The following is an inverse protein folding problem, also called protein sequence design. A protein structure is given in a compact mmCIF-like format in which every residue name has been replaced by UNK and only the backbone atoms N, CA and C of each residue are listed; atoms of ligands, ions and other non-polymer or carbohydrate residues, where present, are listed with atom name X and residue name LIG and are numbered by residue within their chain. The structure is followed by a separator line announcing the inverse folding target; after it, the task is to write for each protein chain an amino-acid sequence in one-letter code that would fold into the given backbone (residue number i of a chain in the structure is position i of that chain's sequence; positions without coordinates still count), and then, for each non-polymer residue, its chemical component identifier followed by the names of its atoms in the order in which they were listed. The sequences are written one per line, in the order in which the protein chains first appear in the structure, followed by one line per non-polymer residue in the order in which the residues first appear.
data_IF_892058447515
#
_entry.id   IF_892058447515
#
_cell.length_a   1.000
_cell.length_b   1.000
_cell.length_c   1.000
_cell.angle_alpha   90.00
_cell.angle_beta   90.00
_cell.angle_gamma   90.00
#
_symmetry.space_group_name_H-M   'P 1'
#
loop_
_entity.id
_entity.type
_entity.pdbx_description
1 polymer ?
#
# COMPACT_ATOMS: atom_id res chain seq x y z
N UNK A 1 12.56 -5.81 18.08
CA UNK A 1 13.38 -4.52 18.87
C UNK A 1 14.69 -4.90 18.59
N UNK A 2 14.90 -3.24 19.34
CA UNK A 2 16.50 -2.85 18.44
C UNK A 2 17.35 -2.84 20.04
N UNK A 3 16.22 -2.62 20.95
CA UNK A 3 17.09 -1.93 22.55
C UNK A 3 16.03 -3.46 23.17
N UNK A 4 16.72 -3.87 24.31
CA UNK A 4 16.47 -5.01 25.71
C UNK A 4 16.51 -4.20 26.85
N UNK A 5 16.56 -5.22 27.99
CA UNK A 5 16.52 -4.23 29.32
C UNK A 5 18.23 -4.90 29.49
N UNK A 6 18.94 -5.34 28.86
CA UNK A 6 20.78 -5.73 28.74
C UNK A 6 21.42 -4.98 27.79
N UNK A 7 20.40 -3.60 27.12
CA UNK A 7 21.14 -2.94 26.49
C UNK A 7 20.81 -3.31 24.49
N UNK A 8 22.10 -2.02 23.73
CA UNK A 8 21.45 -2.11 22.18
C UNK A 8 22.16 -3.15 21.27
N UNK A 9 20.80 -3.74 20.68
CA UNK A 9 21.64 -5.12 19.56
C UNK A 9 21.43 -4.35 18.29
N UNK A 10 22.63 -4.78 18.23
CA UNK A 10 23.08 -4.06 16.24
C UNK A 10 22.02 -4.86 15.43
N UNK A 11 21.27 -5.95 15.83
CA UNK A 11 20.63 -7.19 15.08
C UNK A 11 19.46 -6.87 15.86
N UNK A 12 18.24 -6.38 14.67
CA UNK A 12 16.45 -6.70 15.07
C UNK A 12 16.35 -7.94 15.94
N UNK A 13 15.99 -7.80 16.86
CA UNK A 13 15.47 -9.47 17.32
C UNK A 13 13.81 -9.46 17.91
N UNK A 14 13.29 -10.22 17.83
CA UNK A 14 11.68 -10.63 18.14
C UNK A 14 11.86 -11.05 19.05
N UNK A 15 11.06 -11.19 19.80
CA UNK A 15 10.80 -11.83 21.13
C UNK A 15 10.04 -13.30 21.20
N UNK A 16 10.07 -14.33 21.61
CA UNK A 16 8.87 -15.32 21.34
C UNK A 16 7.39 -14.43 21.83
N UNK A 17 6.50 -15.46 21.59
CA UNK A 17 5.26 -15.15 22.23
C UNK A 17 4.70 -16.25 22.46
N UNK A 18 4.57 -16.22 23.71
CA UNK A 18 3.70 -17.70 24.43
C UNK A 18 2.63 -17.02 24.70
N UNK A 19 1.64 -17.70 24.49
CA UNK A 19 -0.01 -17.98 24.30
C UNK A 19 -0.95 -18.45 25.43
N UNK A 20 -1.44 -17.38 26.08
CA UNK A 20 -2.17 -17.63 27.46
C UNK A 20 -3.58 -17.32 27.30
N UNK A 21 -4.47 -18.57 27.59
CA UNK A 21 -5.86 -17.84 27.87
C UNK A 21 -6.25 -17.63 28.94
N UNK A 22 -6.47 -16.33 29.11
CA UNK A 22 -7.55 -15.79 30.00
C UNK A 22 -8.43 -16.47 30.48
N UNK A 23 -8.76 -17.00 31.80
CA UNK A 23 -9.57 -17.80 32.27
C UNK A 23 -11.12 -17.13 32.56
N UNK A 24 -11.10 -16.02 32.90
CA UNK A 24 -12.33 -15.41 32.83
C UNK A 24 -12.77 -14.82 31.25
N UNK A 25 -12.16 -14.46 30.70
CA UNK A 25 -12.54 -13.67 29.33
C UNK A 25 -12.47 -14.91 28.04
N UNK A 26 -11.96 -15.99 28.12
CA UNK A 26 -11.59 -17.19 27.14
C UNK A 26 -10.76 -16.40 25.81
N UNK A 27 -10.71 -15.34 26.30
CA UNK A 27 -9.65 -14.45 25.48
C UNK A 27 -8.14 -15.40 25.28
N UNK A 28 -7.53 -15.23 24.16
CA UNK A 28 -5.81 -15.92 23.67
C UNK A 28 -5.25 -14.35 24.02
N UNK A 29 -4.12 -14.41 24.88
CA UNK A 29 -3.56 -13.18 25.14
C UNK A 29 -2.04 -13.86 24.73
N UNK A 30 -1.75 -13.21 24.28
CA UNK A 30 0.02 -13.47 23.29
C UNK A 30 0.46 -12.20 24.57
N UNK A 31 1.47 -13.03 25.32
CA UNK A 31 2.51 -12.16 26.01
C UNK A 31 3.62 -12.62 25.91
N UNK A 32 4.86 -11.24 25.29
CA UNK A 32 5.87 -11.36 25.09
C UNK A 32 6.80 -12.06 26.00
N UNK A 33 7.22 -13.32 25.79
CA UNK A 33 8.18 -14.31 26.70
C UNK A 33 10.14 -14.00 26.22
N UNK A 34 10.24 -13.31 26.94
CA UNK A 34 11.63 -11.90 26.86
C UNK A 34 12.93 -13.17 26.79
N UNK A 35 12.61 -14.37 27.35
CA UNK A 35 12.87 -15.24 27.60
C UNK A 35 13.93 -15.92 26.24
N UNK A 36 13.47 -16.14 25.15
CA UNK A 36 13.34 -16.46 23.84
C UNK A 36 13.77 -15.30 23.23
N UNK A 37 14.87 -15.13 22.57
CA UNK A 37 15.07 -13.74 21.45
C UNK A 37 15.18 -14.60 20.19
N UNK A 38 15.06 -14.51 19.00
CA UNK A 38 14.56 -15.03 18.03
C UNK A 38 14.96 -13.66 17.07
N UNK A 39 16.50 -13.60 16.86
CA UNK A 39 17.50 -12.69 15.91
C UNK A 39 16.61 -13.04 14.06
N UNK A 40 16.22 -11.94 13.67
CA UNK A 40 16.05 -11.59 12.81
C UNK A 40 17.33 -11.55 11.03
N UNK A 41 16.95 -12.77 10.44
CA UNK A 41 17.76 -13.25 9.06
C UNK A 41 17.13 -12.77 8.08
N UNK A 42 17.89 -12.10 7.08
CA UNK A 42 17.81 -11.49 5.66
C UNK A 42 18.14 -12.72 4.69
N UNK A 43 17.39 -13.07 3.71
CA UNK A 43 17.23 -14.16 2.67
C UNK A 43 16.94 -15.23 3.44
N UNK A 44 16.00 -15.93 4.56
CA UNK A 44 15.67 -16.88 4.92
C UNK A 44 14.94 -17.94 3.73
N UNK A 45 15.65 -18.99 3.23
CA UNK A 45 14.78 -19.95 2.80
C UNK A 45 13.85 -20.52 3.24
N UNK A 46 12.46 -20.45 2.53
CA UNK A 46 11.25 -20.60 3.32
C UNK A 46 10.26 -21.37 2.52
N UNK A 47 8.91 -21.62 2.83
CA UNK A 47 7.96 -22.13 1.85
C UNK A 47 8.33 -21.67 0.66
N UNK A 48 7.96 -22.57 -0.46
CA UNK A 48 7.86 -21.75 -2.42
C UNK A 48 6.46 -21.17 -2.37
N UNK A 49 6.71 -19.69 -2.79
CA UNK A 49 5.59 -18.93 -3.59
C UNK A 49 5.33 -18.65 -4.89
N UNK A 50 5.29 -18.30 -5.14
CA UNK A 50 4.92 -18.10 -6.72
C UNK A 50 5.10 -16.45 -7.29
N UNK A 51 6.12 -16.33 -7.24
CA UNK A 51 6.10 -14.30 -7.74
C UNK A 51 5.26 -14.21 -9.22
N UNK A 52 4.39 -13.70 -9.38
CA UNK A 52 3.23 -13.23 -10.32
C UNK A 52 2.75 -14.10 -10.90
N UNK A 53 2.81 -15.40 -10.35
CA UNK A 53 2.17 -16.74 -10.82
C UNK A 53 3.55 -17.11 -11.99
N UNK A 54 4.20 -16.57 -12.26
CA UNK A 54 5.41 -17.15 -13.15
C UNK A 54 6.83 -17.87 -12.32
N UNK A 55 7.02 -17.30 -11.36
CA UNK A 55 8.50 -17.61 -11.15
C UNK A 55 8.15 -18.48 -9.43
N UNK A 56 8.82 -19.44 -9.36
CA UNK A 56 8.73 -19.66 -8.26
C UNK A 56 10.03 -19.50 -7.63
N UNK A 57 9.88 -18.44 -6.28
CA UNK A 57 10.71 -18.27 -5.63
C UNK A 57 10.69 -19.09 -3.88
N UNK A 58 11.73 -19.14 -3.28
CA UNK A 58 11.83 -19.95 -1.82
C UNK A 58 12.34 -18.86 -0.45
N UNK A 59 13.25 -17.71 -1.56
CA UNK A 59 13.27 -16.88 -0.90
C UNK A 59 12.61 -15.87 -0.24
N UNK A 60 12.46 -15.80 1.19
CA UNK A 60 11.72 -14.95 2.26
C UNK A 60 12.75 -13.59 2.19
N UNK A 61 12.41 -12.32 2.08
CA UNK A 61 13.48 -11.02 2.84
C UNK A 61 13.70 -11.39 3.45
N UNK A 62 12.08 -11.35 5.05
CA UNK A 62 13.01 -11.49 6.59
C UNK A 62 12.46 -13.05 7.02
N UNK A 63 12.79 -13.69 8.03
CA UNK A 63 12.45 -14.87 8.84
C UNK A 63 13.51 -15.16 9.93
N UNK A 64 13.22 -15.88 10.45
CA UNK A 64 13.86 -16.11 11.45
C UNK A 64 14.24 -18.19 11.14
N UNK A 65 15.12 -18.42 11.78
CA UNK A 65 15.54 -20.04 11.33
C UNK A 65 14.54 -20.92 12.17
N UNK A 66 14.20 -20.49 12.94
CA UNK A 66 13.51 -21.55 14.43
C UNK A 66 11.83 -20.49 14.72
N UNK A 67 10.58 -20.68 14.05
CA UNK A 67 9.60 -20.00 14.26
C UNK A 67 8.91 -18.59 13.01
N UNK A 68 7.52 -18.65 13.72
CA UNK A 68 7.23 -17.70 12.60
C UNK A 68 6.99 -16.43 13.16
N UNK A 69 7.31 -15.21 12.23
CA UNK A 69 7.61 -13.94 13.09
C UNK A 69 6.32 -13.12 12.39
N UNK A 70 5.96 -12.17 13.52
CA UNK A 70 4.58 -11.02 13.34
C UNK A 70 4.90 -9.96 13.50
N UNK A 71 5.37 -9.69 12.10
CA UNK A 71 6.09 -7.90 12.45
C UNK A 71 4.60 -7.07 12.43
N UNK A 72 3.58 -7.19 11.77
CA UNK A 72 2.46 -6.42 11.88
C UNK A 72 1.65 -6.87 12.90
N UNK A 73 2.24 -8.40 13.90
CA UNK A 73 1.06 -8.90 14.03
C UNK A 73 0.07 -10.13 13.55
N UNK A 74 -0.19 -11.01 14.10
CA UNK A 74 -1.43 -11.75 13.76
C UNK A 74 -2.93 -11.33 13.48
N UNK A 75 -3.77 -11.71 12.61
CA UNK A 75 -5.13 -11.58 12.18
C UNK A 75 -5.55 -12.49 13.62
N UNK A 76 -6.99 -12.04 13.89
CA UNK A 76 -7.69 -12.53 14.58
C UNK A 76 -7.37 -14.38 14.50
N UNK A 77 -7.56 -14.94 13.86
CA UNK A 77 -7.35 -15.91 12.87
C UNK A 77 -5.92 -16.89 13.24
N UNK A 78 -5.00 -15.85 13.55
CA UNK A 78 -3.36 -16.38 13.53
C UNK A 78 -2.47 -16.30 12.50
N UNK A 79 -3.23 -15.42 11.44
CA UNK A 79 -2.06 -15.31 10.03
C UNK A 79 -1.57 -14.41 9.89
N UNK A 80 -0.69 -14.05 9.33
CA UNK A 80 0.76 -13.36 9.27
C UNK A 80 -0.14 -12.30 8.69
N UNK A 81 -0.13 -10.97 8.69
CA UNK A 81 -1.11 -9.68 8.63
C UNK A 81 0.60 -9.02 7.28
N UNK A 82 1.81 -8.83 8.02
CA UNK A 82 2.87 -8.25 7.07
C UNK A 82 3.35 -9.23 6.11
N UNK A 83 2.95 -10.31 5.65
CA UNK A 83 3.35 -11.40 5.00
C UNK A 83 2.15 -10.72 3.46
N UNK A 84 0.96 -10.77 3.90
CA UNK A 84 -0.15 -10.16 3.06
C UNK A 84 -0.64 -9.19 2.55
N UNK A 85 0.23 -8.18 3.13
CA UNK A 85 0.29 -6.94 2.79
C UNK A 85 1.25 -6.75 1.97
N UNK A 86 2.36 -7.19 2.47
CA UNK A 86 3.18 -7.33 0.95
C UNK A 86 3.13 -8.17 -0.44
N UNK A 87 2.16 -9.14 -0.26
CA UNK A 87 1.35 -9.93 -1.32
C UNK A 87 0.32 -8.89 -2.10
N UNK A 88 -0.56 -8.44 -1.18
CA UNK A 88 -1.01 -7.03 -1.85
C UNK A 88 -0.61 -6.08 -2.82
N UNK A 89 0.70 -5.43 -1.56
CA UNK A 89 1.28 -4.05 -2.31
C UNK A 89 2.25 -4.86 -3.55
N UNK A 90 2.48 -5.72 -3.55
CA UNK A 90 3.25 -6.31 -5.26
C UNK A 90 2.25 -6.36 -6.25
N UNK A 91 0.81 -6.88 -6.14
CA UNK A 91 -0.04 -6.61 -7.02
C UNK A 91 -0.60 -5.04 -7.45
N UNK A 92 -0.59 -4.46 -6.07
CA UNK A 92 -1.19 -3.45 -6.75
C UNK A 92 0.21 -2.13 -7.14
N UNK A 93 1.28 -2.33 -6.85
CA UNK A 93 2.35 -1.45 -7.85
C UNK A 93 2.47 -1.98 -8.91
N UNK A 94 2.19 -3.65 -9.19
CA UNK A 94 2.89 -4.26 -10.68
C UNK A 94 1.41 -3.06 -11.77
N UNK A 95 0.32 -3.33 -11.07
CA UNK A 95 -1.00 -2.74 -11.74
C UNK A 95 -0.67 -1.31 -12.13
N UNK A 96 -0.32 -0.33 -11.44
CA UNK A 96 0.08 0.67 -10.93
C UNK A 96 1.26 1.39 -12.36
N UNK A 97 2.42 0.33 -12.07
CA UNK A 97 3.40 0.57 -13.02
C UNK A 97 3.38 0.28 -14.07
N UNK A 98 2.27 -0.42 -14.61
CA UNK A 98 1.79 -1.00 -15.99
C UNK A 98 0.87 0.34 -16.42
N UNK A 99 0.60 0.68 -15.96
CA UNK A 99 -0.20 1.50 -16.29
C UNK A 99 0.19 2.59 -16.26
N UNK A 100 1.22 3.40 -15.79
CA UNK A 100 1.51 4.81 -15.87
C UNK A 100 2.60 4.07 -17.42
N UNK A 101 3.42 3.09 -17.21
CA UNK A 101 3.76 2.61 -18.24
C UNK A 101 2.87 3.09 -20.04
N UNK A 102 2.08 2.36 -19.67
CA UNK A 102 1.27 2.57 -20.91
C UNK A 102 1.02 4.14 -21.31
N UNK A 103 0.21 4.60 -20.14
CA UNK A 103 0.10 6.47 -20.39
C UNK A 103 1.10 6.56 -20.82
N UNK A 104 2.28 6.80 -19.99
CA UNK A 104 3.47 7.51 -20.88
C UNK A 104 3.96 7.24 -22.29
N UNK A 105 3.60 6.05 -22.99
CA UNK A 105 3.97 5.85 -24.20
C UNK A 105 2.81 6.91 -25.13
N UNK A 106 1.65 6.00 -24.58
CA UNK A 106 0.53 7.26 -25.32
C UNK A 106 0.67 8.68 -24.82
N UNK A 107 1.14 9.36 -24.26
CA UNK A 107 1.39 10.98 -23.98
C UNK A 107 2.34 11.45 -24.82
N UNK A 108 3.76 10.33 -24.19
CA UNK A 108 4.79 10.98 -25.78
C UNK A 108 4.11 10.86 -26.75
N UNK A 109 3.47 9.54 -27.56
CA UNK A 109 3.05 9.55 -28.96
C UNK A 109 2.41 11.11 -29.70
N UNK A 110 1.41 10.76 -28.53
CA UNK A 110 0.18 12.43 -28.68
C UNK A 110 0.82 13.86 -28.46
N UNK A 111 1.85 13.89 -27.23
CA UNK A 111 2.51 15.04 -27.32
C UNK A 111 3.83 15.14 -28.49
N UNK A 112 4.37 14.36 -28.62
CA UNK A 112 4.85 14.08 -29.97
C UNK A 112 4.76 14.80 -31.25
N UNK A 113 3.52 14.54 -31.78
CA UNK A 113 3.10 14.35 -32.70
C UNK A 113 2.20 16.10 -32.62
N UNK A 114 1.72 16.41 -31.59
CA UNK A 114 1.55 17.67 -31.53
C UNK A 114 2.29 18.63 -31.32
N UNK A 115 3.50 18.22 -30.85
CA UNK A 115 5.13 18.91 -31.31
C UNK A 115 5.59 18.97 -32.25
N UNK A 116 5.65 18.22 -32.92
CA UNK A 116 6.12 18.21 -34.00
C UNK A 116 5.59 19.05 -34.95
N UNK A 117 3.77 18.92 -35.11
CA UNK A 117 2.99 19.44 -36.22
C UNK A 117 2.65 20.60 -35.80
N UNK A 118 3.11 21.62 -35.38
CA UNK A 118 2.90 22.51 -34.75
C UNK A 118 1.51 23.70 -35.26
N UNK A 119 0.64 23.67 -34.54
CA UNK A 119 -0.62 24.38 -34.93
C UNK A 119 -2.14 23.65 -34.60
N UNK A 120 -2.77 23.44 -35.65
CA UNK A 120 -4.03 22.56 -35.16
C UNK A 120 -4.38 21.66 -34.40
N UNK A 121 -3.37 20.66 -34.63
CA UNK A 121 -2.99 19.30 -33.50
C UNK A 121 -2.49 19.91 -31.92
N UNK A 122 -1.79 21.02 -32.22
CA UNK A 122 -1.59 21.50 -30.70
C UNK A 122 -3.08 22.07 -30.33
N UNK A 123 -3.49 23.31 -30.56
CA UNK A 123 -5.31 23.29 -30.33
C UNK A 123 -5.86 22.67 -30.16
N UNK A 124 -6.61 21.65 -30.75
CA UNK A 124 -6.82 20.36 -30.37
C UNK A 124 -6.77 19.92 -29.53
N UNK A 125 -5.30 19.44 -28.97
CA UNK A 125 -4.63 19.00 -27.85
C UNK A 125 -5.32 19.51 -26.80
N UNK A 126 -4.92 21.09 -26.65
CA UNK A 126 -4.91 22.19 -25.89
C UNK A 126 -6.60 21.60 -25.19
N UNK A 127 -7.40 21.92 -25.58
CA UNK A 127 -8.91 22.30 -25.74
C UNK A 127 -9.61 20.95 -24.72
N UNK A 128 -8.46 19.88 -25.11
CA UNK A 128 -8.98 18.63 -24.72
C UNK A 128 -8.74 18.43 -23.39
N UNK A 129 -7.49 19.23 -22.96
CA UNK A 129 -6.66 19.12 -22.24
C UNK A 129 -7.69 20.17 -20.53
N UNK A 130 -7.87 21.39 -21.42
CA UNK A 130 -8.75 22.43 -20.84
C UNK A 130 -10.36 21.89 -20.75
N UNK A 131 -10.85 20.84 -21.12
CA UNK A 131 -11.85 20.64 -20.51
C UNK A 131 -12.06 19.79 -19.85
N UNK A 132 -11.08 18.64 -19.60
CA UNK A 132 -10.90 17.74 -18.55
C UNK A 132 -10.22 18.14 -17.36
N UNK A 133 -9.47 19.62 -17.14
CA UNK A 133 -8.66 19.88 -16.20
C UNK A 133 -10.42 20.92 -15.25
N UNK A 134 -10.93 21.63 -16.01
CA UNK A 134 -12.87 21.72 -15.72
C UNK A 134 -13.36 20.86 -14.86
N UNK A 135 -13.58 19.74 -15.40
CA UNK A 135 -14.03 18.76 -14.65
C UNK A 135 -13.04 18.45 -13.40
N UNK A 136 -12.00 18.53 -13.16
CA UNK A 136 -11.09 17.80 -12.04
C UNK A 136 -11.27 18.89 -10.85
N UNK A 137 -11.34 20.37 -11.47
CA UNK A 137 -11.34 21.38 -10.67
C UNK A 137 -12.60 21.72 -10.15
N UNK A 138 -13.78 21.11 -10.52
CA UNK A 138 -15.00 21.16 -10.33
C UNK A 138 -15.18 20.28 -8.58
N UNK A 139 -14.75 19.03 -9.45
CA UNK A 139 -14.27 18.07 -8.28
C UNK A 139 -14.02 18.14 -7.17
N UNK A 140 -12.52 19.18 -7.16
CA UNK A 140 -12.06 19.68 -6.07
C UNK A 140 -12.98 21.08 -5.17
N UNK A 141 -13.39 21.88 -5.93
CA UNK A 141 -14.42 22.91 -5.50
C UNK A 141 -15.54 22.19 -4.79
N UNK A 142 -16.02 21.38 -5.38
CA UNK A 142 -17.42 20.66 -4.35
C UNK A 142 -16.65 20.27 -2.82
N UNK A 143 -15.49 19.75 -3.30
CA UNK A 143 -14.99 18.48 -1.86
C UNK A 143 -14.71 20.19 -1.40
N UNK A 144 -14.16 20.90 -0.93
CA UNK A 144 -13.83 22.23 -0.67
C UNK A 144 -14.65 23.01 0.06
N UNK A 145 -15.86 23.01 -0.68
CA UNK A 145 -17.18 23.89 -0.65
C UNK A 145 -18.29 23.10 0.84
N UNK A 146 -17.99 21.52 0.75
CA UNK A 146 -18.06 20.69 2.19
C UNK A 146 -17.46 20.77 2.89
N UNK A 147 -16.06 20.93 2.96
CA UNK A 147 -15.54 20.89 3.99
C UNK A 147 -15.74 22.19 4.81
N UNK A 148 -15.78 23.24 4.20
CA UNK A 148 -15.92 24.53 4.90
C UNK A 148 -17.47 24.62 5.61
N UNK A 149 -18.46 24.38 4.69
CA UNK A 149 -19.92 24.82 6.30
C UNK A 149 -20.30 23.28 5.44
N UNK A 150 -20.69 22.34 6.33
CA UNK A 150 -21.31 21.51 6.13
C UNK A 150 -22.83 21.49 5.77
N UNK A 151 -23.53 22.49 6.29
CA UNK A 151 -25.03 23.17 5.85
C UNK A 151 -25.12 23.85 4.84
N UNK A 152 -24.42 23.53 3.84
CA UNK A 152 -24.64 23.93 2.35
C UNK A 152 -24.89 22.73 1.33
N UNK A 153 -26.26 21.95 1.62
CA UNK A 153 -27.29 21.23 1.15
C UNK A 153 -27.22 21.99 -0.19
N UNK A 154 -26.73 21.28 -1.59
CA UNK A 154 -27.23 21.66 -3.26
C UNK A 154 -27.83 22.87 -3.14
N UNK A 155 -27.23 24.26 -3.69
CA UNK A 155 -28.57 25.16 -4.00
C UNK A 155 -29.41 24.83 -4.94
N UNK A 156 -30.77 24.39 -4.54
CA UNK A 156 -31.66 24.39 -5.42
C UNK A 156 -31.74 24.79 -6.68
N UNK A 157 -31.11 24.56 -7.96
CA UNK A 157 -31.56 25.26 -9.41
C UNK A 157 -32.86 26.29 -9.34
N UNK A 158 -32.35 27.24 -8.26
CA UNK A 158 -33.52 28.22 -8.75
C UNK A 158 -33.34 28.55 -10.13
N UNK A 159 -33.79 28.10 -11.16
CA UNK A 159 -33.82 28.15 -12.38
C UNK A 159 -34.78 29.93 -12.17
N UNK A 160 -34.17 30.89 -12.59
CA UNK A 160 -34.14 32.29 -12.52
C UNK A 160 -34.84 32.23 -13.86
N UNK A 161 -35.86 31.62 -13.98
CA UNK A 161 -37.63 31.84 -15.15
C UNK A 161 -37.76 33.12 -14.62
#
# INVERSE_FOLDING_TARGET
HFFDEEGFHLRPFVYGLEKKIDPITFRKIYIEDKTKKLPIYFFVRGDKYKLWNLYSTDIHFFGVKDGAIFLFGADKLGRDLFSRNLHAARISLSIGLVGVAISFILGCIIGGISGYFGGMADMVTQRVIDFLSVIKGYFYYLRLSYSRNPQYTFPSLKLYL
#
